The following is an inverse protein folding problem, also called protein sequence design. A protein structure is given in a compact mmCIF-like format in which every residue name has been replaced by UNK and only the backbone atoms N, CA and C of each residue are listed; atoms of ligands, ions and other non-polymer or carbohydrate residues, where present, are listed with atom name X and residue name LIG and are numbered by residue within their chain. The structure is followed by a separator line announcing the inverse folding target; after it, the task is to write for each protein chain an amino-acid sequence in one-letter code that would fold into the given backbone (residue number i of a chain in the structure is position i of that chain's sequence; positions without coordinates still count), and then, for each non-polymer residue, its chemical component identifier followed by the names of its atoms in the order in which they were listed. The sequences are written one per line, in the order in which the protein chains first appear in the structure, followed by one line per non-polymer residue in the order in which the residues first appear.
data_IF_745870263011
#
_entry.id   IF_745870263011
#
_cell.length_a   1.000
_cell.length_b   1.000
_cell.length_c   1.000
_cell.angle_alpha   90.00
_cell.angle_beta   90.00
_cell.angle_gamma   90.00
#
_symmetry.space_group_name_H-M   'P 1'
#
loop_
_entity.id
_entity.type
_entity.pdbx_description
1 polymer ?
#
# COMPACT_ATOMS: atom_id res chain seq x y z
N UNK A 1 -6.80 29.05 0.49
CA UNK A 1 -6.27 28.58 -0.67
C UNK A 1 -6.31 26.74 -0.21
N UNK A 2 -7.05 26.31 -1.79
CA UNK A 2 -7.51 25.06 -2.19
C UNK A 2 -6.74 23.88 -1.50
N UNK A 3 -6.73 23.54 -0.73
CA UNK A 3 -5.78 21.96 -0.55
C UNK A 3 -6.52 20.96 -1.81
N UNK A 4 -5.27 21.11 -2.96
CA UNK A 4 -5.49 20.40 -3.87
C UNK A 4 -4.87 18.99 -3.56
N UNK A 5 -5.88 17.93 -3.72
CA UNK A 5 -5.60 16.59 -3.78
C UNK A 5 -5.66 16.17 -4.93
N UNK A 6 -4.38 15.13 -5.00
CA UNK A 6 -4.31 14.13 -6.83
C UNK A 6 -4.47 13.21 -6.25
N UNK A 7 -5.13 12.63 -7.32
CA UNK A 7 -5.68 11.04 -7.46
C UNK A 7 -4.62 10.29 -8.02
N UNK A 8 -4.31 8.95 -8.28
CA UNK A 8 -3.57 8.39 -8.86
C UNK A 8 -4.12 7.07 -9.30
N UNK A 9 -4.70 6.47 -10.34
CA UNK A 9 -4.66 5.51 -10.42
C UNK A 9 -3.28 4.32 -10.44
N UNK A 10 -3.28 2.98 -9.67
CA UNK A 10 -2.32 2.47 -9.78
C UNK A 10 -2.75 1.05 -10.59
N UNK A 11 -1.76 0.33 -11.15
CA UNK A 11 -1.96 -0.93 -11.99
C UNK A 11 -1.39 -1.66 -10.90
N UNK A 12 -2.28 -3.35 -11.01
CA UNK A 12 -1.94 -4.63 -10.11
C UNK A 12 -0.78 -4.93 -10.97
N UNK A 13 0.09 -5.17 -10.04
CA UNK A 13 1.95 -5.75 -10.60
C UNK A 13 2.24 -6.34 -9.70
N UNK A 14 1.42 -6.90 -8.85
CA UNK A 14 1.96 -8.48 -8.40
C UNK A 14 2.05 -8.89 -9.00
N UNK A 15 3.25 -10.11 -9.01
CA UNK A 15 3.57 -11.51 -9.55
C UNK A 15 3.47 -12.53 -8.52
N UNK A 16 3.20 -14.19 -9.06
CA UNK A 16 3.04 -14.96 -8.71
C UNK A 16 4.45 -15.24 -7.63
N UNK A 17 5.73 -15.03 -8.23
CA UNK A 17 6.67 -15.60 -7.25
C UNK A 17 7.12 -14.62 -6.00
N UNK A 18 7.05 -13.34 -6.64
CA UNK A 18 7.11 -12.88 -5.51
C UNK A 18 5.53 -12.93 -3.94
N UNK A 19 4.76 -13.40 -4.56
CA UNK A 19 3.51 -13.89 -3.24
C UNK A 19 4.16 -15.63 -2.50
N UNK A 20 4.84 -16.17 -3.15
CA UNK A 20 5.02 -17.31 -2.96
C UNK A 20 6.42 -17.33 -1.88
N UNK A 21 7.55 -16.66 -2.44
CA UNK A 21 8.40 -15.96 -1.72
C UNK A 21 7.80 -15.19 -0.30
N UNK A 22 7.20 -14.96 -0.40
CA UNK A 22 6.69 -13.53 0.60
C UNK A 22 5.84 -14.45 1.53
N UNK A 23 5.11 -15.93 1.21
CA UNK A 23 3.99 -16.19 2.27
C UNK A 23 4.82 -17.72 2.88
N UNK A 24 6.36 -18.12 1.96
CA UNK A 24 6.78 -18.91 2.50
C UNK A 24 6.09 -20.56 2.69
N UNK A 25 5.13 -20.59 1.86
CA UNK A 25 4.45 -21.80 1.74
C UNK A 25 5.28 -23.05 1.92
N UNK A 26 4.45 -23.67 2.86
CA UNK A 26 5.13 -25.29 2.86
C UNK A 26 5.06 -25.93 1.19
N UNK A 27 6.06 -26.83 0.84
CA UNK A 27 6.66 -27.24 -0.35
C UNK A 27 4.95 -28.35 -0.67
N UNK A 28 4.46 -28.05 -1.36
CA UNK A 28 2.92 -29.42 -1.96
C UNK A 28 3.27 -29.85 -3.66
N UNK A 29 2.58 -31.07 -3.68
CA UNK A 29 2.83 -31.25 -5.32
C UNK A 29 2.18 -30.26 -5.90
N UNK A 30 3.09 -28.91 -5.90
CA UNK A 30 2.39 -28.02 -7.10
C UNK A 30 0.50 -27.35 -6.51
N UNK A 31 -0.09 -28.20 -5.47
CA UNK A 31 -1.32 -27.54 -4.69
C UNK A 31 -1.40 -26.17 -3.99
N UNK A 32 -0.37 -25.69 -3.53
CA UNK A 32 0.04 -24.06 -3.06
C UNK A 32 0.05 -23.26 -4.11
N UNK A 33 1.12 -23.40 -4.94
CA UNK A 33 1.30 -22.92 -6.26
C UNK A 33 0.20 -22.52 -7.02
N UNK A 34 -0.51 -23.66 -7.41
CA UNK A 34 -1.99 -23.44 -8.26
C UNK A 34 -2.99 -22.47 -7.60
N UNK A 35 -3.47 -22.74 -6.22
CA UNK A 35 -4.32 -22.02 -5.11
C UNK A 35 -3.52 -20.20 -5.19
N UNK A 36 -2.09 -20.21 -5.38
CA UNK A 36 -1.36 -18.87 -5.20
C UNK A 36 -2.28 -18.60 -6.57
N UNK A 37 -1.75 -18.82 -7.47
CA UNK A 37 -2.15 -18.39 -9.10
C UNK A 37 -3.69 -18.20 -9.69
N UNK A 38 -4.74 -18.78 -8.85
CA UNK A 38 -5.72 -18.70 -8.57
C UNK A 38 -6.56 -17.40 -8.13
N UNK A 39 -5.78 -17.48 -6.90
CA UNK A 39 -5.91 -15.95 -6.27
C UNK A 39 -5.83 -14.95 -6.63
N UNK A 40 -4.45 -15.11 -7.37
CA UNK A 40 -3.76 -13.48 -7.88
C UNK A 40 -4.50 -13.22 -8.90
N UNK A 41 -4.93 -14.22 -10.29
CA UNK A 41 -5.38 -14.17 -10.78
C UNK A 41 -6.80 -13.18 -10.85
N UNK A 42 -7.70 -13.98 -9.92
CA UNK A 42 -9.09 -12.96 -9.54
C UNK A 42 -8.70 -12.19 -8.88
N UNK A 43 -7.73 -11.56 -8.22
CA UNK A 43 -7.33 -10.71 -7.28
C UNK A 43 -7.16 -9.45 -8.25
N UNK A 44 -6.07 -9.75 -9.25
CA UNK A 44 -6.21 -8.89 -10.16
C UNK A 44 -7.15 -8.43 -11.17
N UNK A 45 -8.31 -9.33 -11.47
CA UNK A 45 -9.63 -9.21 -12.22
C UNK A 45 -10.15 -7.63 -11.27
N UNK A 46 -10.06 -7.92 -9.72
CA UNK A 46 -11.24 -7.11 -8.77
C UNK A 46 -10.72 -6.00 -8.11
N UNK A 47 -9.24 -5.98 -8.48
CA UNK A 47 -8.66 -4.89 -7.79
C UNK A 47 -8.89 -3.67 -8.64
N UNK A 48 -9.23 -2.43 -7.82
CA UNK A 48 -9.47 -1.11 -8.44
C UNK A 48 -8.22 -0.27 -7.56
N UNK A 49 -7.46 -0.27 -7.90
CA UNK A 49 -6.36 0.32 -6.80
C UNK A 49 -5.78 1.67 -7.41
N UNK A 50 -5.83 3.14 -6.46
CA UNK A 50 -5.50 4.20 -6.46
C UNK A 50 -5.15 4.31 -4.96
N UNK A 51 -4.49 5.89 -5.35
CA UNK A 51 -3.79 6.18 -3.73
C UNK A 51 -4.52 7.57 -4.48
N UNK A 52 -4.51 8.90 -3.27
CA UNK A 52 -4.58 10.10 -3.54
C UNK A 52 -3.41 10.65 -2.14
N UNK A 53 -2.93 11.99 -2.56
CA UNK A 53 -2.03 12.53 -2.06
C UNK A 53 -2.23 13.81 -2.38
N UNK A 54 -1.25 14.53 -1.60
CA UNK A 54 -1.28 16.17 -1.18
C UNK A 54 0.14 16.42 -1.32
N UNK A 55 0.30 17.37 -1.84
CA UNK A 55 1.63 17.91 -1.48
C UNK A 55 1.62 19.22 -0.75
N UNK A 56 2.66 18.96 0.81
CA UNK A 56 2.53 19.55 1.75
C UNK A 56 3.82 20.13 1.93
N UNK A 57 3.65 20.75 3.50
CA UNK A 57 5.06 21.46 3.76
C UNK A 57 5.13 21.00 5.28
N UNK A 58 6.42 20.52 5.40
CA UNK A 58 6.07 20.27 6.95
C UNK A 58 7.28 21.21 7.72
N UNK A 59 6.56 21.87 9.03
CA UNK A 59 7.91 22.11 9.88
C UNK A 59 7.85 21.68 11.60
N UNK A 60 8.89 21.70 11.67
CA UNK A 60 9.23 20.38 12.67
C UNK A 60 9.56 22.05 13.90
N UNK A 61 8.77 22.00 15.05
CA UNK A 61 8.76 22.74 16.13
C UNK A 61 9.71 22.68 16.82
N UNK A 62 9.71 21.17 17.98
CA UNK A 62 10.63 20.69 18.33
C UNK A 62 10.78 19.62 18.63
N UNK A 63 11.66 18.39 19.11
CA UNK A 63 12.06 17.34 19.31
C UNK A 63 11.34 16.09 19.00
N UNK A 64 9.47 16.41 19.30
CA UNK A 64 9.01 15.52 19.58
C UNK A 64 7.52 16.38 19.10
N UNK A 65 7.36 17.13 18.70
CA UNK A 65 6.66 18.20 17.93
C UNK A 65 6.58 19.18 16.77
N UNK A 66 5.68 18.68 15.63
CA UNK A 66 5.48 19.10 14.06
C UNK A 66 4.41 19.52 13.70
N UNK A 67 4.37 20.63 12.83
CA UNK A 67 3.49 21.06 12.28
C UNK A 67 3.31 20.24 10.39
N UNK A 68 1.96 19.89 9.98
CA UNK A 68 2.25 19.44 8.17
C UNK A 68 0.90 19.75 8.05
N UNK A 69 1.34 21.13 7.37
CA UNK A 69 0.00 22.27 6.64
C UNK A 69 -1.12 22.32 7.75
N UNK A 70 -1.08 22.41 8.75
CA UNK A 70 -1.86 23.00 9.72
C UNK A 70 -2.44 22.09 10.67
N UNK A 71 -1.36 21.19 9.95
CA UNK A 71 -2.05 19.53 11.35
C UNK A 71 -0.86 19.41 12.48
N UNK A 72 -1.30 19.42 13.75
CA UNK A 72 0.34 19.04 14.66
C UNK A 72 0.44 17.50 14.77
N UNK A 73 0.99 16.99 14.71
CA UNK A 73 1.91 15.61 15.73
C UNK A 73 2.48 15.96 16.10
N UNK A 74 2.49 15.23 17.37
CA UNK A 74 3.53 14.70 18.40
C UNK A 74 4.07 13.35 18.25
N UNK A 75 5.07 13.36 17.45
CA UNK A 75 6.01 12.43 16.98
C UNK A 75 7.31 12.69 16.98
N UNK A 76 8.36 12.44 17.78
CA UNK A 76 9.54 12.09 17.57
C UNK A 76 10.18 11.63 16.25
N UNK A 77 9.58 10.45 16.12
CA UNK A 77 10.26 9.89 14.48
C UNK A 77 9.88 11.00 13.56
N UNK A 78 8.61 11.40 13.64
CA UNK A 78 8.57 12.24 12.74
C UNK A 78 9.28 13.89 12.65
N UNK A 79 9.38 14.30 13.52
CA UNK A 79 10.21 15.30 13.91
C UNK A 79 11.77 15.25 13.47
N UNK A 80 12.34 14.02 13.91
CA UNK A 80 13.87 13.48 13.74
C UNK A 80 13.51 13.41 11.93
N UNK A 81 12.50 12.57 11.40
CA UNK A 81 12.69 12.17 9.99
C UNK A 81 12.32 13.52 9.21
N UNK A 82 11.83 14.51 9.66
CA UNK A 82 11.97 15.99 8.62
C UNK A 82 11.95 16.92 8.89
N UNK A 83 13.12 16.92 9.90
CA UNK A 83 13.87 18.47 10.48
C UNK A 83 14.30 19.16 9.26
N UNK A 84 14.98 18.36 8.11
CA UNK A 84 15.29 18.87 6.73
C UNK A 84 14.72 18.93 5.77
N UNK A 85 13.52 18.63 5.72
CA UNK A 85 12.86 18.01 4.91
C UNK A 85 11.23 19.30 5.06
N UNK A 86 11.77 20.14 3.97
CA UNK A 86 10.38 21.19 4.22
C UNK A 86 8.92 20.42 3.52
N UNK A 87 8.98 20.13 2.06
CA UNK A 87 8.07 19.65 1.22
C UNK A 87 8.01 18.09 2.00
N UNK A 88 6.65 17.25 2.14
CA UNK A 88 6.16 16.00 2.34
C UNK A 88 4.86 16.04 1.58
N UNK A 89 4.72 14.80 1.40
CA UNK A 89 3.48 14.09 0.74
C UNK A 89 2.62 13.21 1.47
N UNK A 90 1.61 13.56 2.08
CA UNK A 90 0.41 12.67 3.06
C UNK A 90 -0.13 12.38 1.84
N UNK A 91 -0.34 11.02 2.07
CA UNK A 91 -1.16 10.16 1.40
C UNK A 91 -1.97 9.12 1.41
N UNK A 92 -2.90 8.37 1.22
CA UNK A 92 -3.74 7.85 1.33
C UNK A 92 -3.82 6.37 0.00
N UNK A 93 -3.23 5.21 0.12
CA UNK A 93 -3.13 4.61 -0.52
C UNK A 93 -4.33 2.79 -0.52
N UNK A 94 -4.93 2.54 -1.87
CA UNK A 94 -5.79 1.27 -1.51
C UNK A 94 -6.07 0.27 -2.48
N UNK A 95 -6.56 -1.06 -2.45
CA UNK A 95 -6.32 -1.71 -3.07
C UNK A 95 -7.52 -1.94 -3.85
N UNK A 96 -8.36 -0.95 -3.64
CA UNK A 96 -9.76 -0.67 -3.96
C UNK A 96 -10.94 -1.95 -2.97
N UNK A 97 -12.17 -1.22 -2.80
CA UNK A 97 -13.23 -1.89 -1.97
C UNK A 97 -13.57 -3.38 -2.56
N UNK A 98 -13.65 -3.71 -3.98
CA UNK A 98 -13.99 -4.56 -4.63
C UNK A 98 -12.44 -5.71 -4.30
N UNK A 99 -11.62 -5.26 -4.24
CA UNK A 99 -10.84 -6.75 -3.51
C UNK A 99 -10.80 -6.61 -2.20
N UNK A 100 -10.84 -5.47 -1.41
CA UNK A 100 -11.05 -5.66 -0.25
C UNK A 100 -12.03 -6.61 0.39
N UNK A 101 -13.00 -6.17 0.04
CA UNK A 101 -14.36 -7.18 0.46
C UNK A 101 -14.43 -8.90 -0.22
N UNK A 102 -13.55 -9.08 -1.39
CA UNK A 102 -13.17 -9.89 -1.67
C UNK A 102 -12.55 -11.44 -0.61
N UNK A 103 -13.21 -12.36 -0.67
CA UNK A 103 -13.36 -13.54 0.59
C UNK A 103 -13.62 -14.97 -0.40
N UNK A 104 -12.67 -15.62 0.01
CA UNK A 104 -12.83 -17.40 0.20
C UNK A 104 -14.13 -17.72 0.99
N UNK A 105 -14.36 -19.08 0.46
CA UNK A 105 -15.76 -20.01 0.93
C UNK A 105 -14.78 -20.27 2.55
N UNK A 106 -16.12 -20.07 3.69
CA UNK A 106 -15.14 -19.97 4.90
C UNK A 106 -15.00 -21.55 5.21
N UNK A 107 -14.30 -21.56 6.27
CA UNK A 107 -13.34 -22.97 6.58
C UNK A 107 -11.94 -23.02 5.56
N UNK A 108 -11.80 -22.41 5.22
CA UNK A 108 -10.10 -22.74 3.72
C UNK A 108 -9.25 -21.66 4.42
N UNK A 109 -8.92 -21.96 5.71
CA UNK A 109 -7.68 -21.42 6.10
C UNK A 109 -6.64 -20.54 5.48
N UNK A 110 -6.11 -22.13 4.47
CA UNK A 110 -5.12 -21.53 4.10
C UNK A 110 -5.02 -20.63 2.84
N UNK A 111 -6.73 -20.84 2.01
CA UNK A 111 -6.78 -19.85 0.70
C UNK A 111 -7.12 -18.47 1.53
N UNK A 112 -7.65 -18.18 2.64
CA UNK A 112 -7.65 -17.20 3.34
C UNK A 112 -6.55 -16.27 3.76
N UNK A 113 -5.42 -16.98 4.41
CA UNK A 113 -4.34 -16.51 4.75
C UNK A 113 -3.48 -16.09 3.49
N UNK A 114 -3.76 -17.07 1.77
CA UNK A 114 -3.29 -16.35 0.91
C UNK A 114 -3.90 -15.52 0.16
N UNK A 115 -4.84 -15.23 0.13
CA UNK A 115 -5.68 -13.97 -0.35
C UNK A 115 -5.21 -12.66 0.65
N UNK A 116 -5.32 -12.81 2.02
CA UNK A 116 -4.77 -11.84 2.56
C UNK A 116 -3.49 -11.03 2.25
N UNK A 117 -2.38 -12.21 2.34
CA UNK A 117 -0.93 -12.44 2.10
C UNK A 117 -1.20 -11.52 0.78
N UNK A 118 -1.90 -11.96 -0.25
CA UNK A 118 -2.18 -11.02 -1.64
C UNK A 118 -2.44 -9.61 -1.50
N UNK A 119 -3.87 -9.53 -1.05
CA UNK A 119 -4.27 -7.59 -0.77
C UNK A 119 -3.21 -6.98 -0.12
N UNK A 120 -2.26 -7.76 0.82
CA UNK A 120 -1.12 -6.81 1.73
C UNK A 120 -0.15 -6.62 0.95
N UNK A 121 0.31 -7.60 -0.05
CA UNK A 121 1.24 -7.18 -0.88
C UNK A 121 1.05 -6.41 -2.06
N UNK A 122 -0.19 -6.87 -2.52
CA UNK A 122 -1.19 -5.34 -3.71
C UNK A 122 -0.84 -3.76 -3.19
N UNK A 123 -1.40 -3.77 -1.76
CA UNK A 123 -0.86 -2.28 -1.08
C UNK A 123 0.26 -1.85 -1.05
N UNK A 124 0.86 -2.81 -0.25
CA UNK A 124 2.72 -2.45 -0.67
C UNK A 124 2.79 -1.95 -2.11
N UNK A 125 2.98 -2.71 -2.88
CA UNK A 125 3.47 -2.10 -4.45
C UNK A 125 2.28 -1.14 -4.73
N UNK A 126 1.30 -1.01 -4.26
CA UNK A 126 0.34 0.71 -4.70
C UNK A 126 1.02 1.52 -3.92
N UNK A 127 2.02 1.37 -2.44
CA UNK A 127 2.39 2.57 -2.07
C UNK A 127 3.86 2.98 -2.36
N UNK A 128 4.59 1.17 -3.22
CA UNK A 128 5.40 1.91 -3.91
C UNK A 128 5.38 2.74 -5.06
N UNK A 129 4.55 2.46 -5.98
CA UNK A 129 4.15 3.03 -7.32
C UNK A 129 4.05 3.85 -7.11
N UNK A 130 2.74 5.04 -5.87
CA UNK A 130 2.87 6.16 -5.83
C UNK A 130 4.27 6.71 -5.64
N UNK A 131 5.04 6.28 -4.40
CA UNK A 131 6.47 6.59 -4.28
C UNK A 131 7.33 7.16 -5.51
N UNK A 132 7.51 6.38 -6.25
CA UNK A 132 8.09 6.23 -7.24
C UNK A 132 7.56 7.21 -8.28
N UNK A 133 6.01 7.60 -8.51
CA UNK A 133 5.51 8.46 -9.40
C UNK A 133 5.82 9.59 -8.70
N UNK A 134 6.20 9.97 -7.09
CA UNK A 134 6.16 11.29 -6.97
C UNK A 134 7.70 11.58 -7.04
N UNK A 135 8.85 11.11 -6.90
CA UNK A 135 9.84 10.85 -7.16
C UNK A 135 10.33 11.66 -8.76
N UNK A 136 9.21 10.62 -9.43
CA UNK A 136 9.65 10.98 -10.80
C UNK A 136 9.56 12.42 -11.06
N UNK A 137 8.30 12.97 -10.03
CA UNK A 137 7.14 14.38 -10.57
C UNK A 137 7.98 15.54 -9.79
N UNK A 138 8.93 14.82 -8.93
CA UNK A 138 9.41 16.38 -7.88
C UNK A 138 10.54 16.03 -7.32
#
# INVERSE_FOLDING_TARGET
MEHEIYLVEIPFMLDHASVVKRLRLPKSDGRHEAMVSELLERSRAMAHMKAVYRVSHAQVIDRDTLDISGTRFTSRALSRNLVDQDTVFPFIATVGKELDEFSVPAGNIMRQFCLDGIKTLALVSAVDYLAESLKEKY
#
